data_IF_556238453836
#
_entry.id   IF_556238453836
#
_cell.length_a   1.000
_cell.length_b   1.000
_cell.length_c   1.000
_cell.angle_alpha   90.00
_cell.angle_beta   90.00
_cell.angle_gamma   90.00
#
_symmetry.space_group_name_H-M   'P 1'
#
loop_
_entity.id
_entity.type
_entity.pdbx_description
1 polymer ?
#
# COMPACT_ATOMS: atom_id res chain seq x y z
N UNK A 1 22.65 -1.83 8.17
CA UNK A 1 22.63 -1.64 7.16
C UNK A 1 22.13 -1.88 5.80
N UNK A 2 21.07 -2.93 6.29
CA UNK A 2 19.85 -3.22 5.33
C UNK A 2 19.17 -2.10 4.34
N UNK A 3 18.97 -1.04 5.61
CA UNK A 3 18.30 0.33 4.86
C UNK A 3 19.14 1.17 4.24
N UNK A 4 20.71 1.22 4.43
CA UNK A 4 20.95 1.93 3.38
C UNK A 4 21.21 1.27 2.20
N UNK A 5 21.18 0.24 1.65
CA UNK A 5 21.26 -0.33 0.77
C UNK A 5 19.58 -0.27 0.00
N UNK A 6 18.67 -0.23 0.58
CA UNK A 6 17.19 0.08 -0.05
C UNK A 6 17.17 1.94 -0.39
N UNK A 7 17.78 2.54 0.35
CA UNK A 7 17.77 4.06 -0.29
C UNK A 7 18.97 4.36 -1.26
N UNK A 8 19.38 3.39 -1.52
CA UNK A 8 20.40 3.78 -2.44
C UNK A 8 20.21 2.93 -4.29
N UNK A 9 18.71 2.50 -4.25
CA UNK A 9 18.71 2.07 -5.40
C UNK A 9 17.82 3.32 -6.12
N UNK A 10 17.27 4.24 -4.87
CA UNK A 10 15.99 5.40 -5.23
C UNK A 10 16.51 6.44 -4.83
N UNK A 11 17.60 6.74 -5.52
CA UNK A 11 18.33 8.33 -5.97
C UNK A 11 17.59 8.74 -6.86
N UNK A 12 16.24 8.78 -6.55
CA UNK A 12 15.83 9.98 -7.53
C UNK A 12 14.82 10.78 -6.73
N UNK A 13 15.47 11.83 -6.47
CA UNK A 13 14.17 13.05 -6.16
C UNK A 13 13.36 13.25 -6.72
N UNK A 14 12.50 12.71 -7.11
CA UNK A 14 11.43 13.23 -7.85
C UNK A 14 10.10 13.34 -7.37
N UNK A 15 9.96 14.64 -7.19
CA UNK A 15 8.71 15.51 -6.57
C UNK A 15 7.80 15.32 -7.76
N UNK A 16 7.18 14.50 -7.19
CA UNK A 16 5.41 14.04 -8.42
C UNK A 16 4.65 14.44 -7.37
N UNK A 17 3.96 15.55 -7.54
CA UNK A 17 2.78 15.72 -6.64
C UNK A 17 1.80 14.74 -7.78
N UNK A 18 0.95 13.98 -6.60
CA UNK A 18 0.02 13.43 -6.74
C UNK A 18 -1.11 14.22 -6.67
N UNK A 19 -1.94 14.66 -7.97
CA UNK A 19 -3.07 16.10 -7.86
C UNK A 19 -4.44 15.22 -6.81
N UNK A 20 -4.36 15.26 -5.45
CA UNK A 20 -5.37 14.98 -5.29
C UNK A 20 -6.05 16.21 -5.50
N UNK A 21 -7.16 16.09 -6.38
CA UNK A 21 -8.49 16.55 -6.62
C UNK A 21 -9.52 16.84 -5.70
N UNK A 22 -8.93 17.93 -4.60
CA UNK A 22 -10.46 18.68 -3.72
C UNK A 22 -10.87 19.09 -4.86
N UNK A 23 -12.27 18.52 -5.33
CA UNK A 23 -13.11 19.18 -5.78
C UNK A 23 -13.66 20.54 -4.84
N UNK A 24 -13.43 21.39 -4.67
CA UNK A 24 -14.46 21.88 -3.53
C UNK A 24 -15.65 22.61 -4.64
N UNK A 25 -16.43 22.10 -4.34
CA UNK A 25 -17.77 22.26 -4.53
C UNK A 25 -18.62 23.47 -3.11
N UNK A 26 -18.81 24.02 -3.81
CA UNK A 26 -19.09 25.31 -2.18
C UNK A 26 -20.64 25.64 -2.29
N UNK A 27 -21.17 23.99 -1.22
CA UNK A 27 -22.38 24.41 -1.21
C UNK A 27 -23.45 25.65 -0.30
N UNK A 28 -24.23 26.11 -1.55
CA UNK A 28 -24.96 27.47 -0.64
C UNK A 28 -25.04 27.46 0.53
N UNK A 29 -24.76 28.57 1.58
CA UNK A 29 -25.17 28.89 2.99
C UNK A 29 -26.64 29.68 3.15
N UNK A 30 -27.33 28.60 3.03
CA UNK A 30 -28.72 28.95 3.42
C UNK A 30 -29.36 27.87 4.72
N UNK A 31 -29.22 28.55 5.43
CA UNK A 31 -30.03 28.45 6.64
C UNK A 31 -29.91 27.44 8.06
N UNK A 32 -28.29 26.72 7.97
CA UNK A 32 -28.12 26.06 9.03
C UNK A 32 -27.38 27.13 10.27
N UNK A 33 -27.94 26.94 11.42
CA UNK A 33 -27.82 27.07 12.87
C UNK A 33 -26.76 27.20 13.09
N UNK A 34 -25.67 28.47 13.11
CA UNK A 34 -24.02 28.62 13.32
C UNK A 34 -23.43 27.37 14.20
N UNK A 35 -24.43 26.97 15.17
CA UNK A 35 -24.13 26.12 16.29
C UNK A 35 -24.73 24.53 15.63
N UNK A 36 -25.31 24.58 14.84
CA UNK A 36 -25.29 23.10 14.07
C UNK A 36 -24.20 23.00 12.85
N UNK A 37 -23.78 23.91 12.23
CA UNK A 37 -22.64 23.96 11.34
C UNK A 37 -21.40 23.80 12.14
N UNK A 38 -21.14 24.67 13.21
CA UNK A 38 -19.74 24.14 14.09
C UNK A 38 -19.47 22.41 14.75
N UNK A 39 -21.11 22.30 14.96
CA UNK A 39 -21.09 20.76 15.59
C UNK A 39 -20.56 19.48 14.37
N UNK A 40 -20.96 20.17 13.10
CA UNK A 40 -21.15 19.43 12.09
C UNK A 40 -19.04 19.66 11.93
N UNK A 41 -18.94 20.57 11.24
CA UNK A 41 -17.18 20.80 11.14
C UNK A 41 -16.65 20.20 12.09
N UNK A 42 -17.01 20.22 13.52
CA UNK A 42 -16.34 19.17 14.69
C UNK A 42 -16.51 17.79 14.26
N UNK A 43 -17.59 17.32 14.03
CA UNK A 43 -17.63 15.96 13.84
C UNK A 43 -16.86 15.80 12.36
N UNK A 44 -16.66 16.11 11.03
CA UNK A 44 -16.44 16.12 10.40
C UNK A 44 -14.73 16.12 10.93
N UNK A 45 -14.13 17.14 10.88
CA UNK A 45 -13.04 17.12 11.44
C UNK A 45 -12.21 15.75 12.45
N UNK A 46 -13.02 15.09 13.15
CA UNK A 46 -12.95 13.84 13.92
C UNK A 46 -13.12 12.91 13.10
N UNK A 47 -14.04 12.86 12.06
CA UNK A 47 -13.82 11.62 10.80
C UNK A 47 -12.54 12.04 9.79
N UNK A 48 -12.34 12.91 9.59
CA UNK A 48 -11.25 12.62 8.81
C UNK A 48 -9.77 12.48 9.60
N UNK A 49 -9.34 12.96 11.02
CA UNK A 49 -8.50 12.68 11.50
C UNK A 49 -8.20 10.65 12.04
N UNK A 50 -9.49 10.40 12.04
CA UNK A 50 -9.69 8.74 11.91
C UNK A 50 -9.22 8.09 11.21
N UNK A 51 -9.78 9.07 9.68
CA UNK A 51 -9.36 8.53 7.73
C UNK A 51 -8.07 7.95 8.19
N UNK A 52 -7.55 9.73 8.38
CA UNK A 52 -5.43 9.69 8.28
C UNK A 52 -5.24 8.76 9.07
N UNK A 53 -5.37 8.43 10.12
CA UNK A 53 -4.71 7.44 11.33
C UNK A 53 -4.17 5.98 10.40
N UNK A 54 -6.16 6.26 9.65
CA UNK A 54 -6.46 4.13 9.29
C UNK A 54 -5.47 4.11 8.10
N UNK A 55 -5.76 5.24 6.89
CA UNK A 55 -4.77 5.41 5.88
C UNK A 55 -2.90 5.32 6.14
N UNK A 56 -2.36 6.15 7.53
CA UNK A 56 -1.02 5.77 7.94
C UNK A 56 -0.84 4.44 8.30
N UNK A 57 -1.62 3.92 9.02
CA UNK A 57 -1.75 2.47 9.20
C UNK A 57 -1.42 1.77 7.88
N UNK A 58 -2.67 1.61 7.56
CA UNK A 58 -2.25 1.08 6.27
C UNK A 58 -1.18 0.87 5.40
N UNK A 59 -0.40 2.44 5.09
CA UNK A 59 0.23 2.28 3.82
C UNK A 59 1.75 1.85 5.13
N UNK A 60 1.59 2.12 6.38
CA UNK A 60 3.28 1.65 7.04
C UNK A 60 2.99 -0.14 6.80
N UNK A 61 1.57 -0.64 7.18
CA UNK A 61 1.58 -2.41 7.11
C UNK A 61 1.83 -2.87 5.78
N UNK A 62 1.56 -2.02 4.63
CA UNK A 62 2.06 -2.64 3.33
C UNK A 62 3.58 -2.33 3.09
N UNK A 63 3.80 -1.49 3.62
CA UNK A 63 5.46 -1.01 3.53
C UNK A 63 6.37 -1.66 4.49
N UNK A 64 5.57 -2.25 5.63
CA UNK A 64 6.51 -3.35 5.88
C UNK A 64 6.56 -4.84 5.52
N UNK A 65 5.08 -5.48 5.15
CA UNK A 65 5.53 -6.53 4.62
C UNK A 65 5.78 -6.44 2.91
N UNK A 66 6.45 -5.58 2.15
CA UNK A 66 7.16 -5.24 1.25
C UNK A 66 8.52 -5.70 1.40
N UNK A 67 8.69 -4.46 2.76
CA UNK A 67 10.33 -4.42 2.98
C UNK A 67 10.61 -6.30 3.78
N UNK A 68 9.76 -6.74 4.05
CA UNK A 68 10.26 -8.34 5.31
C UNK A 68 10.21 -8.98 3.23
N UNK A 69 9.49 -8.90 2.60
CA UNK A 69 9.65 -9.83 1.54
C UNK A 69 11.08 -9.49 0.31
N UNK A 70 11.07 -8.24 0.39
CA UNK A 70 12.68 -7.91 -0.09
C UNK A 70 13.97 -8.22 0.86
N UNK A 71 13.46 -8.42 2.39
CA UNK A 71 14.61 -9.27 3.14
C UNK A 71 15.03 -10.26 3.11
N UNK A 72 13.65 -11.05 2.65
CA UNK A 72 13.74 -12.52 2.42
C UNK A 72 14.41 -12.57 0.95
N UNK A 73 14.17 -12.03 0.03
CA UNK A 73 14.97 -12.14 -1.34
C UNK A 73 16.07 -11.98 -1.51
N UNK A 74 16.34 -10.78 -0.64
CA UNK A 74 17.94 -10.29 -0.23
C UNK A 74 18.90 -12.16 0.25
N UNK A 75 18.19 -12.52 1.54
CA UNK A 75 18.11 -13.17 2.00
C UNK A 75 18.92 -14.65 0.91
N UNK A 76 17.88 -15.24 0.28
CA UNK A 76 18.08 -15.94 -0.46
C UNK A 76 19.32 -15.71 -1.68
N UNK A 77 19.51 -14.64 -1.73
CA UNK A 77 20.94 -14.21 -2.60
C UNK A 77 21.86 -14.31 -1.96
N UNK A 78 22.25 -14.33 -0.46
CA UNK A 78 23.33 -14.70 -0.09
C UNK A 78 23.40 -16.36 0.66
N UNK A 79 22.51 -17.30 0.43
CA UNK A 79 22.38 -18.50 0.44
C UNK A 79 22.63 -19.49 -0.47
N UNK A 80 22.64 -18.87 -1.93
CA UNK A 80 22.67 -19.58 -3.04
C UNK A 80 23.61 -18.79 -3.50
N UNK A 81 24.94 -19.71 -3.73
CA UNK A 81 26.08 -19.18 -4.55
C UNK A 81 25.89 -18.97 -5.96
N UNK A 82 24.50 -19.38 -6.75
CA UNK A 82 24.22 -18.58 -7.81
C UNK A 82 23.14 -17.72 -7.23
N UNK A 83 23.68 -16.16 -7.76
CA UNK A 83 22.90 -15.03 -7.68
C UNK A 83 21.47 -15.40 -8.66
N UNK A 84 20.19 -15.35 -8.03
CA UNK A 84 19.25 -15.50 -9.15
C UNK A 84 18.89 -14.03 -9.56
N UNK A 85 18.32 -14.06 -10.96
CA UNK A 85 18.29 -12.86 -11.80
C UNK A 85 16.78 -12.41 -10.95
N UNK A 86 15.84 -13.56 -10.60
CA UNK A 86 14.66 -13.53 -10.24
C UNK A 86 14.64 -12.89 -8.86
N UNK A 87 15.47 -13.46 -7.69
CA UNK A 87 15.33 -12.96 -6.43
C UNK A 87 15.74 -11.48 -6.49
N UNK A 88 16.76 -10.96 -7.33
CA UNK A 88 16.83 -9.72 -7.24
C UNK A 88 15.96 -8.81 -7.98
N UNK A 89 15.36 -9.32 -8.97
CA UNK A 89 13.96 -8.87 -9.68
C UNK A 89 12.75 -8.25 -8.67
N UNK A 90 12.42 -9.72 -7.61
CA UNK A 90 12.03 -8.85 -6.54
C UNK A 90 12.18 -8.64 -5.76
N UNK A 91 13.18 -8.56 -5.08
CA UNK A 91 13.55 -7.55 -4.05
C UNK A 91 14.15 -6.23 -4.07
N UNK A 92 13.98 -5.92 -5.17
CA UNK A 92 14.04 -4.47 -6.23
C UNK A 92 12.32 -4.13 -6.42
N UNK A 93 11.38 -5.05 -6.52
CA UNK A 93 9.90 -5.23 -7.01
C UNK A 93 9.34 -4.29 -5.46
N UNK A 94 10.01 -5.27 -4.72
CA UNK A 94 9.23 -4.88 -3.36
C UNK A 94 10.18 -3.93 -2.49
N UNK A 95 11.19 -3.79 -2.87
CA UNK A 95 11.57 -2.13 -2.10
C UNK A 95 11.05 -1.23 -2.55
N UNK A 96 10.57 -0.63 -4.16
CA UNK A 96 9.82 -0.18 -4.73
C UNK A 96 8.58 -0.19 -4.04
N UNK A 97 7.83 -0.73 -3.91
CA UNK A 97 6.59 -0.76 -3.20
C UNK A 97 6.81 -0.44 -2.27
N UNK A 98 7.54 -0.91 -0.98
CA UNK A 98 7.77 -0.58 0.02
C UNK A 98 7.98 1.17 0.13
N UNK A 99 8.84 1.68 -0.38
CA UNK A 99 9.14 2.67 -0.76
C UNK A 99 8.18 3.66 -1.01
N UNK A 100 7.32 3.18 -1.85
CA UNK A 100 5.92 4.19 -2.88
C UNK A 100 5.20 3.86 -1.42
N UNK A 101 4.60 2.90 -0.62
CA UNK A 101 3.73 3.29 0.51
C UNK A 101 4.41 4.14 1.83
N UNK A 102 5.90 3.97 1.87
CA UNK A 102 6.25 4.96 2.56
C UNK A 102 6.20 6.31 2.26
N UNK A 103 5.74 7.05 1.29
CA UNK A 103 5.74 8.25 0.80
C UNK A 103 3.81 8.40 0.94
N UNK A 104 3.22 7.57 0.60
CA UNK A 104 2.02 7.35 1.14
C UNK A 104 1.24 7.65 2.23
N UNK A 105 1.91 6.70 3.37
CA UNK A 105 1.89 7.26 4.30
C UNK A 105 2.41 8.57 4.98
N UNK A 106 3.50 9.06 4.52
CA UNK A 106 4.21 10.34 5.16
C UNK A 106 3.30 11.97 4.19
N UNK A 107 2.61 11.45 3.00
CA UNK A 107 1.68 12.37 2.70
C UNK A 107 0.27 11.87 3.21
N UNK A 108 -0.12 11.78 4.10
CA UNK A 108 -1.25 10.94 5.27
C UNK A 108 -0.85 11.82 6.53
N UNK A 109 0.34 11.88 6.47
CA UNK A 109 1.02 12.73 7.74
C UNK A 109 1.49 12.09 9.05
N UNK A 110 2.43 10.78 8.27
CA UNK A 110 3.17 10.08 9.21
C UNK A 110 4.69 10.82 9.64
N UNK A 111 4.87 10.55 10.35
CA UNK A 111 6.70 11.22 10.52
C UNK A 111 7.57 9.88 9.69
N UNK A 112 8.62 10.56 9.32
CA UNK A 112 9.76 9.52 8.69
C UNK A 112 10.56 8.48 9.53
N UNK A 113 10.47 8.98 10.88
CA UNK A 113 11.43 7.86 11.99
C UNK A 113 10.35 7.15 12.62
N UNK A 114 9.00 7.10 12.22
CA UNK A 114 7.86 6.47 12.51
C UNK A 114 7.87 5.37 11.53
N UNK A 115 7.87 5.54 10.57
CA UNK A 115 7.61 4.93 9.22
C UNK A 115 9.24 3.80 9.25
N UNK A 116 9.95 4.55 9.36
CA UNK A 116 11.96 3.70 9.10
C UNK A 116 11.68 2.73 9.96
N UNK A 117 11.51 3.22 11.44
CA UNK A 117 11.10 1.99 12.49
C UNK A 117 10.48 0.89 12.20
N UNK A 118 9.28 1.19 11.88
CA UNK A 118 8.43 0.13 11.40
C UNK A 118 8.46 -0.46 10.05
N UNK A 119 9.24 -0.02 9.81
CA UNK A 119 9.65 -0.54 8.47
C UNK A 119 11.08 -1.84 8.61
N UNK A 120 11.96 -1.13 9.64
CA UNK A 120 13.15 -1.94 9.60
C UNK A 120 12.60 -2.89 10.73
N UNK A 121 11.81 -2.91 11.64
CA UNK A 121 11.13 -3.84 12.38
C UNK A 121 10.90 -5.11 11.89
N UNK A 122 9.50 -5.01 10.42
CA UNK A 122 9.31 -5.51 9.55
C UNK A 122 10.18 -6.43 8.75
N UNK A 123 11.17 -5.93 8.43
CA UNK A 123 12.35 -6.66 7.29
C UNK A 123 13.20 -7.16 8.15
N UNK A 124 13.15 -7.08 9.75
CA UNK A 124 13.94 -8.26 10.77
C UNK A 124 13.17 -9.71 10.90
N UNK A 125 11.60 -9.45 10.49
CA UNK A 125 10.50 -10.51 10.97
C UNK A 125 10.36 -11.42 9.11
N UNK A 126 11.27 -12.20 9.07
CA UNK A 126 11.65 -13.28 7.69
C UNK A 126 10.92 -14.35 7.75
N UNK A 127 10.62 -15.00 9.20
CA UNK A 127 10.15 -16.20 9.40
C UNK A 127 8.41 -16.10 8.61
N UNK A 128 8.07 -17.31 7.93
CA UNK A 128 6.62 -17.29 7.35
C UNK A 128 5.73 -16.84 8.31
N UNK A 129 5.77 -17.08 9.58
CA UNK A 129 4.69 -17.13 10.24
C UNK A 129 4.48 -15.47 10.93
N UNK A 130 5.70 -14.95 10.73
CA UNK A 130 5.51 -13.18 10.69
C UNK A 130 4.86 -12.82 9.81
N UNK A 131 5.40 -13.05 8.03
CA UNK A 131 4.89 -12.55 6.99
C UNK A 131 3.55 -12.82 6.94
N UNK A 132 2.79 -13.89 7.42
CA UNK A 132 1.12 -14.13 7.99
C UNK A 132 0.95 -13.51 8.12
N UNK A 133 1.19 -12.90 9.19
CA UNK A 133 0.98 -12.15 10.94
C UNK A 133 0.78 -10.90 9.97
N UNK A 134 1.69 -10.25 9.39
CA UNK A 134 2.09 -8.70 8.84
C UNK A 134 1.00 -8.57 7.76
N UNK A 135 1.00 -9.84 6.72
CA UNK A 135 0.30 -9.30 5.83
C UNK A 135 -1.64 -9.72 6.19
N UNK A 136 -1.86 -10.12 7.03
CA UNK A 136 -2.99 -10.07 7.48
C UNK A 136 -3.47 -9.02 8.51
N UNK A 137 -2.86 -8.29 9.16
CA UNK A 137 -2.39 -6.88 9.72
C UNK A 137 -2.63 -5.69 8.47
N UNK A 138 -1.88 -5.68 7.34
CA UNK A 138 -1.91 -5.42 6.31
C UNK A 138 -3.07 -4.94 5.43
N UNK A 139 -3.78 -6.28 5.56
CA UNK A 139 -5.03 -6.93 4.66
C UNK A 139 -6.22 -5.68 5.26
N UNK A 140 -6.01 -6.09 6.75
CA UNK A 140 -6.78 -5.28 7.83
C UNK A 140 -6.90 -4.13 8.08
N UNK A 141 -5.95 -3.81 8.11
CA UNK A 141 -5.54 -1.88 8.01
C UNK A 141 -5.91 -1.44 6.94
N UNK A 142 -5.53 -2.11 5.71
CA UNK A 142 -6.19 -0.99 4.09
C UNK A 142 -8.07 -1.37 3.97
N UNK A 143 -8.50 -2.81 4.84
CA UNK A 143 -9.96 -2.65 4.68
C UNK A 143 -10.77 -1.70 5.77
N UNK A 144 -9.75 -1.17 6.67
CA UNK A 144 -10.33 -0.26 7.85
C UNK A 144 -10.47 1.14 7.65
N UNK A 145 -8.80 1.18 6.50
CA UNK A 145 -8.96 2.58 5.76
C UNK A 145 -10.28 2.85 4.98
N UNK A 146 -10.41 1.98 3.73
CA UNK A 146 -11.22 1.69 2.94
C UNK A 146 -13.06 1.84 3.65
N UNK A 147 -13.27 1.31 4.56
CA UNK A 147 -14.71 1.26 5.41
C UNK A 147 -14.72 2.39 5.92
N UNK A 148 -13.84 3.54 6.35
CA UNK A 148 -13.92 4.90 6.52
C UNK A 148 -13.84 5.69 5.81
N UNK A 149 -13.14 5.41 4.72
CA UNK A 149 -13.45 6.62 3.17
C UNK A 149 -14.98 6.34 2.79
N UNK A 150 -15.61 4.97 2.72
CA UNK A 150 -16.93 4.84 1.81
C UNK A 150 -18.00 5.58 3.42
N UNK A 151 -17.51 5.98 4.81
CA UNK A 151 -18.37 6.34 5.88
C UNK A 151 -18.58 8.00 5.53
N UNK A 152 -17.05 8.61 5.14
CA UNK A 152 -16.76 9.89 4.69
C UNK A 152 -17.87 10.93 3.37
N UNK A 153 -17.70 9.54 2.16
CA UNK A 153 -18.90 9.73 1.23
C UNK A 153 -19.99 9.57 1.65
N UNK A 154 -20.45 8.82 2.17
CA UNK A 154 -22.20 8.51 2.59
C UNK A 154 -22.83 9.62 3.20
N UNK A 155 -21.99 10.64 4.01
CA UNK A 155 -22.63 11.87 4.65
C UNK A 155 -23.63 12.69 3.45
N UNK A 156 -22.91 12.57 2.27
CA UNK A 156 -23.71 13.41 1.01
C UNK A 156 -24.53 13.08 0.36
N UNK A 157 -24.67 11.96 0.18
CA UNK A 157 -25.86 10.84 -0.28
C UNK A 157 -27.08 10.82 0.59
N UNK A 158 -27.83 11.65 1.16
CA UNK A 158 -29.35 11.09 1.13
C UNK A 158 -29.98 10.79 0.20
N UNK A 159 -30.63 9.50 0.94
CA UNK A 159 -31.18 8.54 0.32
C UNK A 159 -30.82 7.30 -0.60
N UNK A 160 -30.80 6.37 0.43
CA UNK A 160 -31.77 4.82 -0.48
C UNK A 160 -30.35 4.39 -1.14
N UNK A 161 -29.48 3.41 -0.54
CA UNK A 161 -28.96 2.46 -1.16
C UNK A 161 -28.20 1.45 -0.44
N UNK A 162 -28.58 0.27 -0.47
CA UNK A 162 -27.99 -0.82 0.49
C UNK A 162 -26.40 -0.40 0.84
N UNK A 163 -26.16 -1.01 1.40
CA UNK A 163 -24.18 -1.02 1.81
C UNK A 163 -23.77 -2.04 0.75
N UNK A 164 -23.74 -2.01 -0.77
CA UNK A 164 -22.86 -3.06 -1.32
C UNK A 164 -21.11 -2.90 -1.24
N UNK A 165 -20.68 -3.86 -0.46
CA UNK A 165 -19.28 -3.58 -0.09
C UNK A 165 -18.62 -3.53 -1.42
N UNK A 166 -18.51 -2.15 -2.01
CA UNK A 166 -17.55 -1.96 -3.32
C UNK A 166 -15.58 -1.26 -3.33
N UNK A 167 -15.70 -2.51 -3.10
CA UNK A 167 -14.03 -2.27 -3.39
C UNK A 167 -13.82 -1.28 -5.05
N UNK A 168 -13.93 -0.02 -4.53
CA UNK A 168 -13.33 0.63 -5.39
C UNK A 168 -11.94 2.07 -5.09
N UNK A 169 -11.45 1.72 -5.38
CA UNK A 169 -10.37 2.45 -5.90
C UNK A 169 -8.73 2.58 -6.10
N UNK A 170 -8.49 1.48 -6.32
CA UNK A 170 -7.31 0.68 -7.52
C UNK A 170 -8.06 -0.16 -8.09
N UNK A 171 -8.20 -0.04 -9.49
CA UNK A 171 -8.39 -1.14 -10.46
C UNK A 171 -7.70 -2.40 -10.93
N UNK A 172 -7.06 -2.89 -9.77
CA UNK A 172 -6.27 -3.85 -9.56
C UNK A 172 -7.27 -5.08 -8.89
N UNK A 173 -8.08 -5.69 -10.01
CA UNK A 173 -8.67 -6.97 -9.42
C UNK A 173 -7.90 -8.20 -8.69
N UNK A 174 -7.61 -7.89 -7.72
CA UNK A 174 -7.19 -9.10 -6.86
C UNK A 174 -7.53 -10.39 -7.03
N UNK A 175 -8.68 -10.72 -7.51
CA UNK A 175 -9.66 -11.69 -7.75
C UNK A 175 -8.87 -12.07 -9.19
N UNK A 176 -9.07 -11.44 -10.13
CA UNK A 176 -8.11 -11.80 -11.30
C UNK A 176 -6.97 -12.56 -11.43
N UNK A 177 -5.57 -11.57 -10.41
CA UNK A 177 -4.60 -11.87 -10.23
C UNK A 177 -4.18 -13.05 -9.21
N UNK A 178 -5.30 -13.52 -8.41
CA UNK A 178 -5.49 -14.72 -7.85
C UNK A 178 -5.55 -15.73 -8.42
N UNK A 179 -6.81 -15.55 -9.47
CA UNK A 179 -7.17 -16.15 -10.65
C UNK A 179 -6.23 -16.77 -11.39
N UNK A 180 -5.05 -15.76 -12.04
CA UNK A 180 -4.18 -15.57 -13.06
C UNK A 180 -3.08 -16.45 -12.30
N UNK A 181 -2.84 -16.45 -10.86
CA UNK A 181 -1.92 -17.54 -10.10
C UNK A 181 -2.51 -18.78 -9.80
N UNK A 182 -3.99 -18.89 -9.83
CA UNK A 182 -4.05 -20.15 -9.07
C UNK A 182 -4.48 -20.98 -10.69
N UNK A 183 -3.59 -20.06 -12.05
CA UNK A 183 -4.09 -21.26 -13.82
C UNK A 183 -2.81 -21.25 -13.50
N UNK A 184 -1.69 -20.73 -12.74
CA UNK A 184 -0.30 -21.82 -13.29
C UNK A 184 -0.01 -21.67 -14.66
N UNK A 185 -0.21 -20.29 -15.01
CA UNK A 185 0.71 -20.00 -16.47
C UNK A 185 2.17 -20.16 -16.18
N UNK A 186 2.85 -21.03 -16.82
CA UNK A 186 4.23 -21.14 -16.98
C UNK A 186 4.80 -19.86 -17.23
N UNK A 187 5.60 -18.80 -16.27
CA UNK A 187 6.26 -18.05 -16.34
C UNK A 187 8.00 -18.48 -17.53
N UNK A 188 7.51 -18.69 -18.66
CA UNK A 188 8.58 -18.94 -19.30
C UNK A 188 9.59 -17.54 -19.23
N UNK A 189 10.44 -18.29 -18.40
CA UNK A 189 12.04 -17.37 -18.38
C UNK A 189 12.65 -17.39 -19.76
N UNK A 190 12.13 -16.59 -20.76
CA UNK A 190 13.32 -16.27 -22.07
C UNK A 190 14.93 -16.40 -21.06
N UNK A 191 15.27 -17.53 -21.04
CA UNK A 191 16.26 -18.09 -21.13
C UNK A 191 17.24 -17.97 -22.71
N UNK A 192 18.07 -16.52 -22.51
CA UNK A 192 18.32 -16.27 -24.02
C UNK A 192 19.93 -17.45 -23.77
N UNK A 193 19.30 -18.71 -24.74
CA UNK A 193 20.58 -19.37 -25.76
C UNK A 193 19.99 -19.79 -26.93
N UNK A 194 20.61 -19.30 -27.92
CA UNK A 194 19.58 -19.58 -29.18
C UNK A 194 20.13 -21.35 -29.60
N UNK A 195 19.66 -22.42 -29.59
CA UNK A 195 19.62 -23.15 -30.83
C UNK A 195 19.00 -24.81 -30.34
N UNK A 196 17.91 -24.79 -31.43
CA UNK A 196 16.82 -25.69 -31.47
C UNK A 196 17.22 -26.39 -32.88
N UNK A 197 17.74 -27.85 -32.59
CA UNK A 197 17.61 -28.61 -33.73
C UNK A 197 16.45 -29.35 -33.51
N UNK A 198 15.74 -29.33 -34.34
CA UNK A 198 14.86 -30.51 -34.90
C UNK A 198 15.08 -31.91 -34.89
N UNK A 199 14.67 -32.94 -33.89
CA UNK A 199 14.65 -34.04 -34.11
C UNK A 199 13.18 -34.81 -34.20
#
# INVERSE_FOLDING_TARGET
>A
MILQQVCNVCGTKNSRNFPLQFSKNIIPWKEISIRKWLKEMKQKRKEEERLQRAEVHAAISVAGVAAALAAIAAENLQANQHKSLRDTAVASAAALVAARCAHVAEAAGAKREQISSAIDAAATATDAANIFTLTAAAATSMKGAATLRGRQGQRQKTKGSSPALLCDDFGFDLGRCRASLAKGDEILVATEDGKKKKK
#
